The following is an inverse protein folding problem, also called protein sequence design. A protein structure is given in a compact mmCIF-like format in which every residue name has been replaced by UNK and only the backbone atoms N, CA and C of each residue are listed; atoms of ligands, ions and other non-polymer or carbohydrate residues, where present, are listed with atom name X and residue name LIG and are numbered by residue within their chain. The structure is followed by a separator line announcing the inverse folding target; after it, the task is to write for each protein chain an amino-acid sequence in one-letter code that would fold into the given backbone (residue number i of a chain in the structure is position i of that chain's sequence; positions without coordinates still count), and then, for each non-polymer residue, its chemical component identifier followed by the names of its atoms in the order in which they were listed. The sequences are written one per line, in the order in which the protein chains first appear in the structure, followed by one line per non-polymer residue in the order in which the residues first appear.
data_IF_499447358049
#
_entry.id   IF_499447358049
#
_cell.length_a   1.000
_cell.length_b   1.000
_cell.length_c   1.000
_cell.angle_alpha   90.00
_cell.angle_beta   90.00
_cell.angle_gamma   90.00
#
_symmetry.space_group_name_H-M   'P 1'
#
loop_
_entity.id
_entity.type
_entity.pdbx_description
1 polymer ?
#
# COMPACT_ATOMS: atom_id res chain seq x y z
N UNK A 1 31.98 42.52 27.47
CA UNK A 1 31.91 41.04 27.40
C UNK A 1 30.74 40.83 26.60
N UNK A 2 30.82 40.09 25.07
CA UNK A 2 29.82 40.24 24.25
C UNK A 2 29.82 38.83 24.04
N UNK A 3 28.05 38.30 24.05
CA UNK A 3 27.94 36.75 24.02
C UNK A 3 27.89 36.76 22.64
N UNK A 4 28.55 35.52 21.70
CA UNK A 4 28.42 34.84 21.06
C UNK A 4 27.11 33.89 21.02
N UNK A 5 26.69 34.06 20.01
CA UNK A 5 25.68 32.97 19.57
C UNK A 5 26.00 31.93 18.91
N UNK A 6 26.31 30.41 19.26
CA UNK A 6 26.94 29.45 18.04
C UNK A 6 25.33 28.79 17.47
N UNK A 7 25.83 29.21 16.24
CA UNK A 7 24.56 28.31 15.43
C UNK A 7 25.37 26.67 15.19
N UNK A 8 24.29 26.11 15.78
CA UNK A 8 24.95 24.22 15.23
C UNK A 8 24.29 23.95 14.14
N UNK A 9 24.99 23.88 13.12
CA UNK A 9 24.60 23.78 11.73
C UNK A 9 24.36 22.02 11.78
N UNK A 10 23.24 21.35 11.43
CA UNK A 10 23.36 19.98 11.02
C UNK A 10 22.85 19.58 9.91
N UNK A 11 24.27 19.43 9.17
CA UNK A 11 23.76 18.64 7.96
C UNK A 11 23.36 17.85 7.76
N UNK A 12 22.31 17.39 7.44
CA UNK A 12 21.62 16.32 6.70
C UNK A 12 21.92 15.66 5.87
N UNK A 13 22.63 14.89 5.53
CA UNK A 13 23.14 14.28 4.40
C UNK A 13 21.71 13.19 3.26
N UNK A 14 21.44 14.01 2.85
CA UNK A 14 20.57 12.90 2.11
C UNK A 14 20.91 12.13 0.67
N UNK A 15 21.04 10.71 1.29
CA UNK A 15 21.25 9.74 0.40
C UNK A 15 19.89 9.49 -0.47
N UNK A 16 20.03 10.57 -1.75
CA UNK A 16 19.16 10.23 -2.86
C UNK A 16 19.70 9.25 -3.75
N UNK A 17 18.51 8.13 -3.39
CA UNK A 17 18.36 6.89 -4.68
C UNK A 17 17.32 7.37 -5.51
N UNK A 18 17.48 7.60 -6.55
CA UNK A 18 16.84 8.01 -7.91
C UNK A 18 15.77 6.14 -8.11
N UNK A 19 15.71 5.89 -8.06
CA UNK A 19 14.49 4.62 -7.80
C UNK A 19 13.56 4.97 -9.41
N UNK A 20 13.80 4.45 -10.12
CA UNK A 20 12.52 5.03 -11.18
C UNK A 20 10.77 4.41 -11.17
N UNK A 21 9.98 5.15 -10.96
CA UNK A 21 8.80 4.75 -9.81
C UNK A 21 8.13 3.83 -11.17
N UNK A 22 8.15 2.46 -11.06
CA UNK A 22 7.77 1.69 -11.83
C UNK A 22 6.20 1.42 -11.29
N UNK A 23 4.84 2.04 -12.22
CA UNK A 23 3.68 1.68 -11.73
C UNK A 23 3.06 0.40 -11.88
N UNK A 24 2.87 -0.45 -10.77
CA UNK A 24 2.56 -2.01 -10.48
C UNK A 24 1.13 -2.17 -9.68
N UNK A 25 0.33 -2.45 -10.40
CA UNK A 25 -1.07 -2.42 -9.20
C UNK A 25 -1.06 -3.65 -8.74
N UNK A 26 -0.88 -3.75 -6.82
CA UNK A 26 -1.48 -4.51 -6.01
C UNK A 26 -2.54 -4.95 -5.86
N UNK A 27 -2.86 -5.83 -5.82
CA UNK A 27 -4.31 -6.77 -6.33
C UNK A 27 -5.48 -6.33 -5.34
N UNK A 28 -4.75 -6.07 -3.90
CA UNK A 28 -6.36 -6.17 -2.62
C UNK A 28 -6.16 -4.02 -2.57
N UNK A 29 -5.13 -3.90 -3.23
CA UNK A 29 -5.29 -2.10 -3.35
C UNK A 29 -4.79 -1.52 -1.89
N UNK A 30 -4.67 -2.10 -0.77
CA UNK A 30 -4.26 -1.56 0.26
C UNK A 30 -2.57 -1.42 0.37
N UNK A 31 -1.82 -2.24 -0.86
CA UNK A 31 -0.36 -1.84 -0.74
C UNK A 31 0.14 -1.17 -1.95
N UNK A 32 -0.55 -0.97 -2.94
CA UNK A 32 -0.62 0.00 -4.06
C UNK A 32 -1.21 1.64 -3.06
N UNK A 33 -1.83 1.86 -2.28
CA UNK A 33 -2.27 2.92 -1.41
C UNK A 33 -1.06 3.18 -0.26
N UNK A 34 -0.64 2.16 0.20
CA UNK A 34 0.63 2.22 0.73
C UNK A 34 1.47 2.74 0.02
N UNK A 35 1.97 1.86 -0.91
CA UNK A 35 3.27 2.20 -1.47
C UNK A 35 3.28 4.07 -2.18
N UNK A 36 2.10 4.29 -2.71
CA UNK A 36 1.55 5.49 -3.06
C UNK A 36 1.86 6.79 -2.08
N UNK A 37 1.27 6.56 -1.23
CA UNK A 37 1.41 7.14 0.34
C UNK A 37 3.06 7.06 0.81
N UNK A 38 3.76 5.92 0.69
CA UNK A 38 5.46 5.93 1.18
C UNK A 38 6.18 6.16 -0.03
N UNK A 39 5.80 6.58 -1.24
CA UNK A 39 6.96 7.83 -2.13
C UNK A 39 6.49 9.27 -1.57
N UNK A 40 5.32 9.58 -1.00
CA UNK A 40 5.86 10.70 0.00
C UNK A 40 6.65 10.87 0.91
N UNK A 41 7.50 11.82 0.80
CA UNK A 41 8.72 11.70 1.82
C UNK A 41 8.69 11.87 3.30
N UNK A 42 7.76 11.72 3.64
CA UNK A 42 7.72 11.38 5.40
C UNK A 42 6.68 9.85 6.08
N UNK A 43 6.78 8.73 5.15
CA UNK A 43 5.73 7.53 5.56
C UNK A 43 6.56 6.89 6.41
N UNK A 44 7.69 6.19 6.47
CA UNK A 44 8.39 5.21 7.42
C UNK A 44 7.69 5.17 8.79
N UNK A 45 7.63 6.02 9.43
CA UNK A 45 6.53 6.18 10.84
C UNK A 45 5.43 5.76 10.79
N UNK A 46 4.05 6.13 9.83
CA UNK A 46 3.44 5.25 9.41
C UNK A 46 3.26 4.07 9.22
N UNK A 47 4.27 3.53 8.30
CA UNK A 47 4.22 2.17 8.48
C UNK A 47 4.70 1.46 8.93
N UNK A 48 5.24 1.78 10.29
CA UNK A 48 6.02 1.38 11.70
C UNK A 48 4.60 1.43 12.58
N UNK A 49 3.65 2.08 12.85
CA UNK A 49 2.41 2.23 13.56
C UNK A 49 1.59 1.43 12.77
N UNK A 50 1.64 1.12 11.12
CA UNK A 50 0.67 0.05 10.62
C UNK A 50 0.96 -1.20 10.90
N UNK A 51 2.32 -1.04 10.87
CA UNK A 51 3.15 -2.80 10.86
C UNK A 51 3.27 -2.99 12.26
N UNK A 52 3.89 -2.34 13.31
CA UNK A 52 3.27 -2.66 14.43
C UNK A 52 1.85 -3.01 14.94
N UNK A 53 0.97 -2.19 14.29
CA UNK A 53 0.03 -2.32 14.59
C UNK A 53 -1.12 -3.98 14.48
N UNK A 54 -0.71 -4.79 15.68
CA UNK A 54 -1.46 -6.57 15.63
C UNK A 54 -2.60 -5.99 15.53
N UNK A 55 -3.43 -4.90 15.49
CA UNK A 55 -4.99 -5.13 15.26
C UNK A 55 -5.37 -4.78 13.89
N UNK A 56 -4.23 -4.51 13.27
CA UNK A 56 -4.36 -4.96 11.63
C UNK A 56 -4.85 -6.43 11.55
N UNK A 57 -4.43 -7.53 12.25
CA UNK A 57 -4.63 -8.83 11.94
C UNK A 57 -5.71 -9.09 13.13
N UNK A 58 -5.86 -8.66 14.33
CA UNK A 58 -6.47 -8.65 15.39
C UNK A 58 -7.85 -8.05 15.43
N UNK A 59 -8.76 -8.58 16.36
CA UNK A 59 -10.05 -8.38 16.56
C UNK A 59 -10.28 -7.07 16.41
N UNK A 60 -11.40 -6.46 15.89
CA UNK A 60 -12.40 -5.37 15.39
C UNK A 60 -12.33 -4.51 17.28
N UNK A 61 -12.30 -5.42 18.48
CA UNK A 61 -13.02 -4.95 19.54
C UNK A 61 -11.71 -4.18 20.19
N UNK A 62 -10.10 -4.23 19.53
CA UNK A 62 -8.73 -3.92 19.64
C UNK A 62 -8.96 -2.12 19.67
N UNK A 63 -9.27 -1.28 18.57
CA UNK A 63 -9.65 -0.56 18.24
C UNK A 63 -10.96 0.47 17.91
N UNK A 64 -12.12 0.29 18.19
CA UNK A 64 -12.73 0.96 18.03
C UNK A 64 -13.01 2.50 17.24
N UNK A 65 -14.08 3.41 16.55
CA UNK A 65 -13.36 4.45 16.32
C UNK A 65 -12.74 4.70 14.83
N UNK A 66 -12.62 5.91 14.77
CA UNK A 66 -12.02 6.36 13.37
C UNK A 66 -10.38 6.47 13.98
N UNK A 67 -9.78 5.89 12.40
CA UNK A 67 -8.50 6.35 12.54
C UNK A 67 -7.96 6.43 11.25
N UNK A 68 -7.17 7.17 11.04
CA UNK A 68 -6.54 6.85 9.43
C UNK A 68 -5.17 7.99 9.48
N UNK A 69 -4.82 8.24 8.21
CA UNK A 69 -3.30 9.17 8.11
C UNK A 69 -3.83 9.77 6.89
N UNK A 70 -2.61 10.85 6.24
CA UNK A 70 -3.01 11.38 5.13
C UNK A 70 -1.37 12.03 5.32
N UNK A 71 -1.62 12.14 3.48
CA UNK A 71 0.00 12.41 3.43
C UNK A 71 -0.06 13.60 1.71
N UNK A 72 0.31 14.49 2.25
CA UNK A 72 0.51 15.12 0.61
C UNK A 72 2.28 16.14 0.39
N UNK A 73 2.74 15.71 -0.63
CA UNK A 73 3.83 15.57 -1.44
C UNK A 73 4.14 16.88 -2.47
N UNK A 74 5.01 17.61 -2.94
CA UNK A 74 5.01 18.27 -3.96
C UNK A 74 6.72 18.74 -4.13
N UNK A 75 6.91 18.35 -5.14
CA UNK A 75 8.30 18.84 -5.50
C UNK A 75 8.74 19.48 -7.23
N UNK A 76 9.59 20.13 -6.84
CA UNK A 76 9.81 21.18 -8.20
C UNK A 76 11.07 21.82 -8.66
N UNK A 77 11.39 21.25 -9.98
CA UNK A 77 12.63 21.66 -10.54
C UNK A 77 12.79 22.35 -11.70
N UNK A 78 13.80 23.57 -10.72
CA UNK A 78 14.07 24.38 -12.36
C UNK A 78 15.61 24.51 -13.19
N UNK A 79 15.55 24.91 -14.26
CA UNK A 79 16.91 25.13 -14.57
C UNK A 79 17.12 24.42 -15.98
N UNK A 80 18.20 23.72 -16.18
CA UNK A 80 18.85 22.72 -16.76
C UNK A 80 17.07 21.95 -17.83
N UNK A 81 16.95 21.55 -16.46
CA UNK A 81 15.47 19.99 -16.58
C UNK A 81 14.54 21.16 -15.56
N UNK A 82 13.10 20.92 -16.50
CA UNK A 82 11.88 21.57 -15.15
C UNK A 82 11.29 19.92 -15.23
N UNK A 83 10.55 20.27 -13.93
CA UNK A 83 9.91 19.55 -13.51
C UNK A 83 9.27 19.50 -12.21
N UNK A 84 7.78 18.76 -12.39
CA UNK A 84 6.62 18.84 -11.57
C UNK A 84 6.26 17.94 -11.10
N UNK A 85 6.36 17.82 -9.60
CA UNK A 85 5.56 16.05 -8.85
C UNK A 85 4.96 16.76 -7.70
N UNK A 86 4.04 15.95 -8.04
CA UNK A 86 2.63 16.07 -6.76
C UNK A 86 1.63 14.87 -6.80
N UNK A 87 2.01 14.36 -5.27
CA UNK A 87 1.68 13.31 -4.53
C UNK A 87 0.24 13.48 -3.61
N UNK A 88 -0.65 13.07 -3.14
CA UNK A 88 -1.64 13.11 -2.57
C UNK A 88 -2.57 11.46 -2.01
N UNK A 89 -1.93 11.43 -0.73
CA UNK A 89 -2.74 10.23 -0.32
C UNK A 89 -3.70 9.94 1.24
N UNK A 90 -4.57 9.58 1.44
CA UNK A 90 -5.45 9.71 2.49
C UNK A 90 -6.57 8.19 2.52
N UNK A 91 -6.02 7.57 4.16
CA UNK A 91 -6.70 6.38 4.60
C UNK A 91 -7.36 6.47 6.00
N UNK A 92 -8.77 6.35 5.39
CA UNK A 92 -9.58 6.19 6.55
C UNK A 92 -10.05 4.72 7.03
N UNK A 93 -10.06 4.27 8.32
CA UNK A 93 -10.71 3.27 9.14
C UNK A 93 -11.65 3.62 10.19
N UNK A 94 -12.59 2.82 9.99
CA UNK A 94 -13.51 2.99 10.94
C UNK A 94 -13.92 1.56 11.07
N UNK A 95 -14.12 1.58 12.80
CA UNK A 95 -14.43 0.17 13.31
C UNK A 95 -15.69 0.37 14.57
N UNK A 96 -16.39 -0.65 14.51
CA UNK A 96 -17.67 -0.48 15.92
C UNK A 96 -18.87 -1.50 15.55
N UNK A 97 -17.95 -2.50 16.85
CA UNK A 97 -18.88 -3.47 16.94
C UNK A 97 -18.11 -5.09 15.80
N UNK A 98 -18.90 -5.03 15.17
CA UNK A 98 -18.24 -6.16 14.63
C UNK A 98 -18.25 -5.75 13.04
N UNK A 99 -18.35 -4.81 12.73
CA UNK A 99 -17.67 -3.77 11.42
C UNK A 99 -16.67 -3.24 11.32
N UNK A 100 -15.63 -3.45 10.57
CA UNK A 100 -14.45 -2.85 9.97
C UNK A 100 -14.48 -2.37 8.94
N UNK A 101 -14.23 -0.98 8.48
CA UNK A 101 -14.46 -0.38 6.85
C UNK A 101 -12.89 0.36 7.01
N UNK A 102 -12.46 0.30 5.78
CA UNK A 102 -11.65 0.90 5.43
C UNK A 102 -11.70 1.44 4.68
N UNK A 103 -11.46 2.88 3.66
CA UNK A 103 -11.56 3.59 2.71
C UNK A 103 -10.03 4.37 2.48
N UNK A 104 -9.52 4.82 1.22
CA UNK A 104 -7.99 5.04 0.75
C UNK A 104 -8.10 5.44 -0.45
N UNK A 105 -7.71 6.57 -0.81
CA UNK A 105 -7.42 7.51 -2.13
C UNK A 105 -5.84 7.40 -1.97
N UNK A 106 -5.59 7.80 -3.03
CA UNK A 106 -4.04 8.05 -3.80
C UNK A 106 -4.32 9.16 -5.27
N UNK A 107 -3.22 10.01 -4.79
CA UNK A 107 -3.47 10.80 -6.29
C UNK A 107 -1.58 10.77 -6.58
N UNK A 108 -1.63 10.72 -7.72
CA UNK A 108 -0.01 10.93 -8.54
C UNK A 108 -0.10 11.83 -9.49
N UNK A 109 0.82 13.10 -9.91
CA UNK A 109 0.93 13.50 -11.03
C UNK A 109 2.19 14.26 -11.18
N UNK A 110 2.56 14.12 -12.39
CA UNK A 110 4.14 14.19 -12.53
C UNK A 110 4.13 15.01 -14.05
N UNK A 111 4.70 15.78 -14.25
CA UNK A 111 5.69 16.16 -16.00
C UNK A 111 7.05 16.87 -15.50
N UNK A 112 7.50 16.62 -16.96
CA UNK A 112 8.69 16.71 -17.11
C UNK A 112 8.97 17.85 -18.15
N UNK A 113 9.72 18.63 -18.61
CA UNK A 113 9.77 19.94 -19.03
C UNK A 113 8.40 20.24 -19.91
N UNK A 114 7.12 20.34 -19.43
CA UNK A 114 5.71 20.68 -19.55
C UNK A 114 4.66 19.66 -20.41
N UNK A 115 5.59 17.89 -20.31
CA UNK A 115 5.42 17.06 -20.28
C UNK A 115 4.63 16.02 -19.48
N UNK A 116 3.30 15.82 -19.61
CA UNK A 116 2.81 14.85 -18.24
C UNK A 116 3.29 14.09 -18.47
N UNK A 117 3.70 12.86 -17.37
CA UNK A 117 4.78 11.52 -17.53
C UNK A 117 4.05 10.57 -16.00
N UNK A 118 2.78 11.42 -15.20
CA UNK A 118 2.18 10.30 -14.24
C UNK A 118 1.23 10.97 -14.44
N UNK A 119 -0.09 10.60 -14.50
CA UNK A 119 -1.29 10.88 -14.11
C UNK A 119 -1.76 10.07 -13.52
N UNK A 120 -1.64 9.30 -12.30
CA UNK A 120 -2.83 8.11 -11.74
C UNK A 120 -3.18 8.52 -10.69
N UNK A 121 -4.70 7.81 -10.30
CA UNK A 121 -5.80 7.42 -9.42
C UNK A 121 -6.13 6.71 -8.90
N UNK A 122 -6.37 6.09 -7.64
CA UNK A 122 -6.02 5.39 -6.60
C UNK A 122 -7.54 5.11 -5.72
N UNK A 123 -8.11 4.55 -5.50
CA UNK A 123 -9.24 4.51 -4.65
C UNK A 123 -9.83 2.97 -4.36
N UNK A 124 -9.57 2.62 -2.89
CA UNK A 124 -9.65 1.77 -2.53
C UNK A 124 -11.05 1.52 -1.76
N UNK A 125 -12.04 0.42 -1.07
CA UNK A 125 -12.97 0.67 -0.38
C UNK A 125 -13.03 -1.09 -0.08
N UNK A 126 -12.58 -1.63 1.59
CA UNK A 126 -12.82 -2.73 1.99
C UNK A 126 -13.72 -2.40 3.51
N UNK A 127 -14.17 -3.77 3.58
CA UNK A 127 -15.23 -3.81 4.62
C UNK A 127 -15.50 -5.02 5.15
N UNK A 128 -15.13 -5.31 6.23
CA UNK A 128 -15.69 -6.58 7.26
C UNK A 128 -16.39 -6.22 8.30
N UNK A 129 -17.11 -8.01 7.80
CA UNK A 129 -18.27 -7.80 8.86
C UNK A 129 -18.11 -9.20 9.51
N UNK A 130 -17.65 -8.66 11.23
CA UNK A 130 -17.19 -10.51 11.72
C UNK A 130 -18.17 -10.89 12.60
N UNK A 131 -18.56 -12.38 12.30
CA UNK A 131 -19.77 -12.89 12.88
C UNK A 131 -19.33 -13.50 14.55
N UNK A 132 -17.93 -13.94 14.20
CA UNK A 132 -17.12 -14.19 15.67
C UNK A 132 -15.60 -13.36 15.87
N UNK A 133 -15.03 -14.14 16.34
CA UNK A 133 -13.57 -13.75 16.60
C UNK A 133 -12.60 -14.75 15.16
N UNK A 134 -13.09 -15.83 14.89
CA UNK A 134 -12.33 -16.31 13.82
C UNK A 134 -13.23 -15.93 12.44
N UNK A 135 -14.73 -15.86 12.18
CA UNK A 135 -14.93 -16.05 11.02
C UNK A 135 -15.60 -14.76 10.65
N UNK A 136 -15.18 -14.54 9.54
CA UNK A 136 -15.59 -12.82 9.16
C UNK A 136 -16.04 -12.91 7.61
N UNK A 137 -17.31 -12.20 6.78
CA UNK A 137 -17.50 -11.51 5.99
C UNK A 137 -16.58 -10.12 5.24
N UNK A 138 -16.06 -10.07 3.82
CA UNK A 138 -15.47 -9.26 3.59
C UNK A 138 -15.83 -9.14 2.23
N UNK A 139 -16.08 -7.58 1.77
CA UNK A 139 -16.32 -6.91 0.20
C UNK A 139 -15.08 -6.07 0.28
N UNK A 140 -14.49 -6.17 -0.53
CA UNK A 140 -13.57 -5.27 -1.54
C UNK A 140 -13.83 -4.46 -2.56
N UNK A 141 -13.65 -3.42 -2.97
CA UNK A 141 -13.70 -2.35 -4.01
C UNK A 141 -12.47 -1.55 -4.17
N UNK A 142 -11.87 -1.67 -5.76
CA UNK A 142 -11.17 -0.96 -5.67
C UNK A 142 -10.98 -0.81 -7.63
N UNK A 143 -10.60 0.65 -7.48
CA UNK A 143 -10.27 1.77 -9.05
C UNK A 143 -9.17 2.08 -8.79
N UNK A 144 -8.39 1.73 -9.87
CA UNK A 144 -6.76 2.61 -10.57
C UNK A 144 -7.33 3.09 -11.93
N UNK A 145 -7.16 4.76 -12.22
CA UNK A 145 -6.90 4.60 -13.50
C UNK A 145 -5.67 5.65 -13.79
N UNK A 146 -5.11 5.13 -15.32
CA UNK A 146 -3.92 6.13 -15.51
C UNK A 146 -4.22 7.04 -16.80
N UNK A 147 -4.46 7.87 -16.48
CA UNK A 147 -4.27 8.90 -17.43
C UNK A 147 -3.43 9.42 -18.83
N UNK A 148 -2.87 8.88 -18.71
CA UNK A 148 -1.75 8.66 -19.86
C UNK A 148 -1.72 7.14 -20.87
N UNK A 149 -2.45 6.59 -20.37
CA UNK A 149 -3.13 5.33 -21.06
C UNK A 149 -3.23 5.83 -22.32
N UNK A 150 -3.01 5.48 -23.70
CA UNK A 150 -3.14 5.59 -24.63
C UNK A 150 -2.83 4.93 -26.08
N UNK A 151 -2.68 3.79 -25.37
CA UNK A 151 -2.59 2.21 -27.00
C UNK A 151 -3.14 1.14 -25.83
N UNK A 152 -3.87 0.17 -26.93
CA UNK A 152 -4.17 -0.53 -26.80
C UNK A 152 -3.86 -2.08 -25.72
N UNK A 153 -2.23 -1.26 -25.43
CA UNK A 153 -1.55 -2.33 -24.63
C UNK A 153 -1.35 -1.58 -23.21
N UNK A 154 -1.80 -0.71 -23.22
CA UNK A 154 -1.79 0.57 -21.75
C UNK A 154 -3.12 0.44 -21.02
N UNK A 155 -3.20 0.12 -19.69
CA UNK A 155 -4.13 -0.07 -19.13
C UNK A 155 -4.74 1.07 -18.63
N UNK A 156 -5.84 2.03 -18.82
CA UNK A 156 -6.30 3.03 -18.53
C UNK A 156 -7.03 3.05 -17.27
N UNK A 157 -7.99 1.55 -17.31
CA UNK A 157 -9.08 1.54 -15.77
C UNK A 157 -8.28 0.26 -15.61
N UNK A 158 -8.81 -0.09 -13.92
CA UNK A 158 -8.18 -1.55 -13.76
C UNK A 158 -9.15 -1.51 -12.27
N UNK A 159 -10.32 -2.19 -12.35
CA UNK A 159 -11.03 -2.15 -11.33
C UNK A 159 -11.66 -3.19 -10.76
N UNK A 160 -11.94 -3.65 -9.59
CA UNK A 160 -12.20 -4.92 -9.12
C UNK A 160 -13.68 -5.00 -7.75
N UNK A 161 -14.47 -5.31 -8.15
CA UNK A 161 -14.94 -5.70 -6.89
C UNK A 161 -15.08 -7.06 -6.73
N UNK A 162 -15.00 -7.66 -4.96
CA UNK A 162 -14.97 -9.13 -4.80
C UNK A 162 -15.41 -8.85 -3.34
N UNK A 163 -16.35 -10.10 -2.68
CA UNK A 163 -16.47 -10.56 -1.93
C UNK A 163 -16.52 -12.08 -1.24
N UNK A 164 -16.61 -12.26 0.29
CA UNK A 164 -16.31 -13.51 0.44
C UNK A 164 -16.30 -13.72 1.67
N UNK A 165 -16.04 -15.29 2.49
CA UNK A 165 -15.54 -15.44 3.93
C UNK A 165 -13.86 -14.98 3.68
N UNK A 166 -13.96 -14.91 5.18
CA UNK A 166 -12.28 -14.88 5.89
C UNK A 166 -12.26 -15.64 7.17
N UNK A 167 -10.95 -15.92 7.29
CA UNK A 167 -10.99 -16.67 8.17
C UNK A 167 -9.56 -16.66 9.26
N UNK A 168 -9.89 -16.47 10.78
CA UNK A 168 -8.32 -16.28 11.34
C UNK A 168 -7.97 -17.95 11.99
N UNK A 169 -6.85 -17.55 11.30
CA UNK A 169 -6.08 -19.38 11.72
C UNK A 169 -5.58 -19.07 13.02
N UNK A 170 -5.14 -17.98 13.32
CA UNK A 170 -4.53 -17.79 14.42
C UNK A 170 -4.66 -16.43 14.98
N UNK A 171 -5.24 -16.14 16.21
CA UNK A 171 -5.18 -14.80 17.00
C UNK A 171 -4.82 -14.87 18.61
N UNK A 172 -3.30 -14.33 18.54
CA UNK A 172 -3.12 -14.27 19.58
C UNK A 172 -2.08 -13.18 19.53
N UNK A 173 -1.58 -12.33 20.94
CA UNK A 173 -1.16 -11.60 20.85
C UNK A 173 0.71 -10.85 20.15
N UNK A 174 1.00 -12.41 20.03
CA UNK A 174 2.33 -12.24 19.19
C UNK A 174 2.47 -13.40 17.73
N UNK A 175 1.20 -13.71 17.25
CA UNK A 175 0.91 -14.42 16.14
C UNK A 175 -0.72 -13.96 16.01
N UNK A 176 -0.57 -13.80 14.69
CA UNK A 176 -1.62 -13.15 14.22
C UNK A 176 -1.60 -14.17 12.54
N UNK A 177 -2.88 -14.93 12.08
CA UNK A 177 -2.88 -15.22 10.91
C UNK A 177 -3.79 -15.43 10.17
N UNK A 178 -4.63 -15.17 9.54
CA UNK A 178 -5.68 -14.50 8.58
C UNK A 178 -5.70 -14.91 7.19
N UNK A 179 -6.95 -15.93 6.61
CA UNK A 179 -6.93 -16.16 5.22
C UNK A 179 -8.36 -15.82 4.72
N UNK A 180 -8.46 -15.27 3.58
CA UNK A 180 -9.96 -14.48 2.74
C UNK A 180 -9.92 -15.46 1.56
N UNK A 181 -10.47 -15.71 1.00
CA UNK A 181 -11.17 -16.06 -0.27
C UNK A 181 -12.42 -15.61 -0.66
N UNK A 182 -12.55 -15.14 -2.06
CA UNK A 182 -13.55 -14.64 -2.17
C UNK A 182 -13.91 -14.30 -4.18
N UNK A 183 -14.84 -14.37 -4.57
CA UNK A 183 -15.45 -14.14 -5.88
C UNK A 183 -15.67 -12.67 -6.09
N UNK A 184 -15.42 -11.84 -7.58
CA UNK A 184 -15.48 -10.58 -8.07
C UNK A 184 -16.01 -10.90 -9.29
N UNK A 185 -15.71 -9.30 -9.66
CA UNK A 185 -16.13 -8.94 -10.97
C UNK A 185 -14.67 -8.18 -11.34
N UNK A 186 -13.97 -8.09 -12.06
CA UNK A 186 -12.73 -7.41 -12.48
C UNK A 186 -13.16 -6.38 -13.82
N UNK A 187 -12.84 -5.75 -14.04
CA UNK A 187 -12.76 -4.56 -15.08
C UNK A 187 -11.85 -3.80 -15.70
N UNK A 188 -11.28 -4.50 -16.77
CA UNK A 188 -10.21 -3.63 -17.45
C UNK A 188 -10.46 -2.89 -18.58
N UNK A 189 -10.19 -1.44 -18.80
CA UNK A 189 -10.11 -0.87 -19.49
C UNK A 189 -8.66 -0.57 -20.53
N UNK A 190 -8.14 -0.32 -21.76
CA UNK A 190 -7.16 -0.21 -22.27
C UNK A 190 -7.60 1.34 -22.64
N UNK A 191 -5.97 2.02 -22.91
CA UNK A 191 -6.13 3.16 -23.80
C UNK A 191 -6.81 3.92 -24.50
N UNK A 192 -7.30 2.34 -25.70
CA UNK A 192 -7.95 2.64 -26.93
C UNK A 192 -9.69 2.42 -26.34
N UNK A 193 -10.05 2.47 -25.04
CA UNK A 193 -11.24 2.21 -24.57
C UNK A 193 -11.99 1.77 -25.10
N UNK A 194 -11.42 0.09 -25.37
CA UNK A 194 -12.15 -0.93 -25.02
C UNK A 194 -12.14 -1.62 -23.73
N UNK A 195 -12.82 -2.28 -23.23
CA UNK A 195 -13.06 -2.67 -22.26
C UNK A 195 -13.26 -4.16 -22.08
N UNK A 196 -13.15 -5.15 -21.19
CA UNK A 196 -13.07 -6.38 -20.71
C UNK A 196 -13.90 -6.69 -19.09
N UNK A 197 -15.02 -6.66 -18.70
CA UNK A 197 -15.73 -7.39 -17.45
C UNK A 197 -15.36 -8.41 -17.72
N UNK A 198 -14.78 -9.07 -16.71
CA UNK A 198 -14.70 -10.86 -16.29
C UNK A 198 -14.89 -11.13 -14.57
N UNK A 199 -15.05 -12.23 -14.95
CA UNK A 199 -15.04 -13.14 -13.44
C UNK A 199 -13.65 -13.15 -12.46
N UNK A 200 -13.56 -12.44 -11.70
CA UNK A 200 -12.32 -12.27 -10.88
C UNK A 200 -12.08 -13.66 -9.40
N UNK A 201 -11.20 -13.96 -9.07
CA UNK A 201 -11.17 -14.70 -7.77
C UNK A 201 -10.22 -14.16 -6.90
N UNK A 202 -10.45 -13.86 -5.85
CA UNK A 202 -9.67 -13.08 -4.81
C UNK A 202 -9.11 -14.15 -3.75
N UNK A 203 -7.48 -14.36 -3.43
CA UNK A 203 -7.19 -15.24 -2.15
C UNK A 203 -5.86 -14.36 -1.52
N UNK A 204 -6.08 -14.25 -0.30
CA UNK A 204 -5.05 -13.59 0.57
C UNK A 204 -4.96 -13.85 1.67
N UNK A 205 -3.92 -13.93 2.29
CA UNK A 205 -3.07 -14.36 3.35
C UNK A 205 -2.47 -13.23 3.61
N UNK A 206 -2.72 -13.18 5.24
CA UNK A 206 -1.84 -11.98 6.23
C UNK A 206 -1.37 -12.48 7.60
N UNK A 207 -0.10 -12.33 7.52
CA UNK A 207 0.93 -13.54 9.04
C UNK A 207 1.28 -12.11 9.48
N UNK A 208 1.88 -12.15 10.28
CA UNK A 208 2.02 -11.35 11.62
C UNK A 208 2.64 -12.39 12.62
N UNK A 209 3.78 -12.11 13.07
CA UNK A 209 4.27 -12.40 13.98
C UNK A 209 5.45 -11.75 14.60
N UNK A 210 5.32 -11.94 16.40
CA UNK A 210 5.87 -10.75 16.83
C UNK A 210 7.55 -11.80 17.47
N UNK A 211 8.59 -11.47 17.17
CA UNK A 211 9.36 -12.40 17.63
C UNK A 211 10.12 -11.95 18.92
N UNK A 212 9.75 -10.79 19.54
CA UNK A 212 9.76 -9.67 20.16
C UNK A 212 9.01 -8.48 20.41
N UNK A 213 9.70 -7.55 21.59
CA UNK A 213 9.12 -6.39 21.36
C UNK A 213 9.95 -4.97 20.49
N UNK A 214 10.70 -5.70 19.90
CA UNK A 214 11.72 -4.47 19.49
C UNK A 214 11.65 -5.00 17.62
N UNK A 215 11.15 -6.47 17.69
CA UNK A 215 11.20 -7.50 16.47
C UNK A 215 10.22 -8.04 16.05
N UNK A 216 9.47 -7.88 14.74
CA UNK A 216 8.59 -8.19 14.32
C UNK A 216 8.29 -8.61 12.55
N UNK A 217 7.65 -9.27 11.86
CA UNK A 217 7.91 -10.10 10.77
C UNK A 217 6.52 -10.12 10.75
N UNK A 218 6.17 -9.60 9.30
CA UNK A 218 4.20 -9.84 8.18
C UNK A 218 4.89 -10.45 7.20
N UNK A 219 4.07 -11.06 6.70
CA UNK A 219 3.81 -11.76 5.31
C UNK A 219 2.39 -11.80 4.46
N UNK A 220 2.60 -10.53 3.94
CA UNK A 220 1.25 -10.42 3.12
C UNK A 220 1.16 -10.95 1.45
N UNK A 221 0.18 -11.69 1.06
CA UNK A 221 0.15 -12.53 0.24
C UNK A 221 -1.14 -12.58 -0.46
N UNK A 222 -1.26 -12.39 -1.49
CA UNK A 222 -2.61 -11.73 -2.23
C UNK A 222 -2.85 -12.60 -3.61
N UNK A 223 -3.34 -13.09 -4.62
CA UNK A 223 -3.39 -13.78 -5.24
C UNK A 223 -5.22 -13.26 -6.28
N UNK A 224 -4.77 -12.55 -7.16
CA UNK A 224 -6.35 -12.19 -8.29
C UNK A 224 -5.79 -13.30 -9.82
N UNK A 225 -7.34 -14.17 -9.57
CA UNK A 225 -7.04 -14.85 -11.16
C UNK A 225 -8.10 -14.44 -11.46
N UNK A 226 -8.23 -14.32 -12.96
CA UNK A 226 -9.51 -13.93 -14.03
C UNK A 226 -8.64 -14.45 -15.05
N UNK A 227 -9.87 -14.37 -16.01
CA UNK A 227 -9.68 -15.16 -17.23
C UNK A 227 -8.36 -14.41 -17.91
N UNK A 228 -8.45 -13.13 -18.07
CA UNK A 228 -7.08 -12.02 -18.37
C UNK A 228 -6.07 -12.43 -17.76
N UNK A 229 -5.39 -12.71 -16.44
CA UNK A 229 -4.38 -12.24 -15.89
C UNK A 229 -4.73 -13.80 -14.75
N UNK A 230 -3.40 -14.03 -14.27
CA UNK A 230 -3.04 -13.88 -12.49
C UNK A 230 -2.11 -13.50 -12.53
N UNK A 231 -2.63 -12.75 -11.20
CA UNK A 231 -1.54 -12.15 -10.85
C UNK A 231 -1.38 -12.15 -9.21
N UNK A 232 -0.18 -12.20 -8.50
CA UNK A 232 0.29 -12.80 -6.98
C UNK A 232 1.38 -11.53 -6.94
N UNK A 233 0.82 -10.92 -5.61
CA UNK A 233 1.80 -9.97 -4.73
C UNK A 233 2.33 -10.78 -3.47
N UNK A 234 3.55 -10.79 -3.39
CA UNK A 234 3.71 -11.27 -1.88
C UNK A 234 4.96 -10.15 -1.59
N UNK A 235 4.46 -9.58 -0.22
CA UNK A 235 5.34 -8.51 0.96
C UNK A 235 5.77 -9.26 1.87
N UNK A 236 7.25 -9.90 2.34
CA UNK A 236 7.62 -10.14 3.33
C UNK A 236 8.24 -8.79 4.04
N UNK A 237 7.77 -8.08 5.06
CA UNK A 237 8.20 -7.32 5.64
C UNK A 237 9.23 -7.59 7.22
N UNK A 238 10.21 -7.28 7.55
CA UNK A 238 10.81 -7.23 8.52
C UNK A 238 11.46 -5.73 9.46
N UNK A 239 10.41 -5.67 10.54
CA UNK A 239 10.20 -4.26 11.56
C UNK A 239 11.61 -4.43 12.70
N UNK A 240 12.40 -3.47 12.87
CA UNK A 240 13.05 -3.45 13.95
C UNK A 240 13.05 -2.01 14.81
N UNK A 241 12.24 -2.10 15.77
CA UNK A 241 11.87 -1.04 16.74
C UNK A 241 13.23 -1.27 17.41
N UNK A 242 14.47 0.34 17.15
CA UNK A 242 15.66 0.47 17.58
C UNK A 242 15.41 0.68 19.18
N UNK A 243 14.72 2.13 19.32
CA UNK A 243 14.26 2.91 20.38
C UNK A 243 12.53 3.50 20.14
N UNK A 244 12.21 4.33 21.07
CA UNK A 244 11.04 4.71 20.56
C UNK A 244 10.95 5.96 19.84
N UNK A 245 12.40 6.17 19.08
CA UNK A 245 11.93 7.55 18.45
C UNK A 245 12.67 7.11 16.98
N UNK A 246 13.10 5.67 16.72
CA UNK A 246 13.92 5.06 15.62
C UNK A 246 13.46 3.86 15.24
N UNK A 247 13.44 3.24 13.97
CA UNK A 247 12.74 2.18 13.72
C UNK A 247 13.05 2.00 12.12
N UNK A 248 13.17 0.62 12.09
CA UNK A 248 14.00 0.51 10.38
C UNK A 248 13.01 -0.61 9.86
N UNK A 249 12.79 -0.88 8.62
CA UNK A 249 11.93 -1.96 7.71
C UNK A 249 12.73 -2.27 6.87
N UNK A 250 12.88 -3.52 6.67
CA UNK A 250 13.03 -4.41 5.30
C UNK A 250 12.22 -4.36 5.00
N UNK A 251 12.01 -4.86 3.24
CA UNK A 251 11.04 -5.33 3.06
C UNK A 251 11.31 -5.57 1.44
N UNK A 252 10.90 -7.39 0.65
CA UNK A 252 11.01 -7.67 -0.17
C UNK A 252 9.36 -8.07 -0.53
N UNK A 253 9.62 -7.65 -1.79
CA UNK A 253 7.86 -7.24 -2.59
C UNK A 253 9.00 -7.92 -3.59
N UNK A 254 7.82 -8.96 -3.85
CA UNK A 254 7.55 -10.16 -5.22
C UNK A 254 6.02 -9.68 -6.38
N UNK A 255 6.45 -9.15 -7.71
CA UNK A 255 5.17 -9.28 -7.75
C UNK A 255 5.42 -9.93 -9.40
N UNK A 256 4.27 -11.04 -9.33
CA UNK A 256 4.11 -11.76 -10.27
C UNK A 256 2.75 -11.66 -11.18
N UNK A 257 3.01 -11.67 -12.34
CA UNK A 257 1.88 -11.21 -13.63
C UNK A 257 1.91 -12.15 -14.42
N UNK A 258 1.31 -13.09 -14.74
CA UNK A 258 1.40 -13.88 -16.01
C UNK A 258 1.24 -13.35 -17.14
N UNK A 259 0.48 -12.36 -17.39
CA UNK A 259 -0.01 -11.27 -18.70
C UNK A 259 1.33 -10.64 -19.67
N UNK A 260 2.46 -10.61 -18.68
CA UNK A 260 3.54 -10.02 -18.80
C UNK A 260 4.50 -10.46 -19.44
N UNK A 261 5.59 -9.80 -20.44
CA UNK A 261 6.98 -10.26 -20.72
C UNK A 261 7.88 -10.89 -20.02
N UNK A 262 8.12 -9.79 -18.96
CA UNK A 262 8.06 -10.29 -17.77
C UNK A 262 7.20 -10.05 -16.56
N UNK A 263 7.18 -12.14 -16.06
CA UNK A 263 6.30 -12.34 -15.49
C UNK A 263 6.83 -12.57 -13.87
N UNK A 264 7.75 -11.69 -13.44
CA UNK A 264 8.37 -11.33 -12.10
C UNK A 264 8.76 -10.51 -11.58
N UNK A 265 8.67 -9.68 -11.07
CA UNK A 265 9.25 -8.13 -9.98
C UNK A 265 9.71 -8.79 -9.21
N UNK A 266 10.76 -8.08 -8.87
CA UNK A 266 11.11 -8.13 -7.15
C UNK A 266 11.80 -6.32 -6.68
N UNK A 267 11.07 -6.17 -5.59
CA UNK A 267 11.92 -5.21 -5.05
C UNK A 267 12.17 -5.38 -3.49
N UNK A 268 13.79 -5.14 -2.57
CA UNK A 268 14.35 -4.41 -1.96
C UNK A 268 13.48 -3.48 -1.51
N UNK A 269 13.00 -3.29 -0.11
CA UNK A 269 12.68 -2.12 0.17
C UNK A 269 13.66 -1.86 1.94
N UNK A 270 14.55 -0.73 1.89
CA UNK A 270 14.96 -0.79 3.61
C UNK A 270 14.50 1.15 3.53
N UNK A 271 14.03 1.13 4.78
CA UNK A 271 13.88 2.10 5.24
C UNK A 271 13.86 2.53 7.01
N UNK A 272 14.25 3.97 7.08
CA UNK A 272 14.82 4.45 8.70
C UNK A 272 13.65 5.18 8.67
N UNK A 273 12.94 5.11 10.04
CA UNK A 273 12.09 6.12 10.42
C UNK A 273 12.79 6.86 12.14
N UNK A 274 12.85 7.81 11.81
CA UNK A 274 13.14 9.16 13.22
C UNK A 274 11.71 9.63 13.71
N UNK A 275 10.73 8.82 14.41
CA UNK A 275 10.03 9.56 15.12
C UNK A 275 9.75 10.41 16.26
N UNK A 276 9.36 11.38 16.52
CA UNK A 276 10.26 12.56 17.49
C UNK A 276 8.68 12.74 18.26
#
# INVERSE_FOLDING_TARGET
MTTIWKNVAVSALALMIAAPAMAQTDLTGTRDLNDRIDDIDEAVAEDMARAEDAARFSNPEFRQGFSGSASLGYSGKTGNNESQEFSAGARMRYASGPWVQNIGVALDFADDDGVKTKEDVFAVYDANYYFNDSFYAFVLGRVETDGLAATAGDIKTDAFLGFGPGYRVVNTADMTWRVQAGIGVSYLKDGLNNSDTETGYIASSRFFYKFNDNVFATNDTDILYSDTALRINNDLGVNFKMTDKFSTRVSYLTEYNDSRAIRTDNKLGVSLVMGF
#
